data_IF_050603127970
#
_entry.id   IF_050603127970
#
_cell.length_a   1.000
_cell.length_b   1.000
_cell.length_c   1.000
_cell.angle_alpha   90.00
_cell.angle_beta   90.00
_cell.angle_gamma   90.00
#
_symmetry.space_group_name_H-M   'P 1'
#
loop_
_entity.id
_entity.type
_entity.pdbx_description
1 polymer ?
#
# COMPACT_ATOMS: atom_id res chain seq x y z
N UNK A 1 -16.64 16.88 7.98
CA UNK A 1 -15.86 16.72 9.09
C UNK A 1 -14.37 16.47 9.26
N UNK A 2 -13.61 17.52 9.58
CA UNK A 2 -11.86 17.31 9.27
C UNK A 2 -10.98 16.98 10.85
N UNK A 3 -11.35 15.55 10.32
CA UNK A 3 -11.01 14.36 11.63
C UNK A 3 -9.36 14.64 12.31
N UNK A 4 -8.81 15.56 11.63
CA UNK A 4 -7.09 16.14 11.87
C UNK A 4 -7.28 17.24 12.48
N UNK A 5 -8.59 17.83 12.90
CA UNK A 5 -8.06 19.01 13.40
C UNK A 5 -7.74 18.89 14.56
N UNK A 6 -6.85 19.50 15.08
CA UNK A 6 -6.17 19.53 16.27
C UNK A 6 -5.29 18.49 16.97
N UNK A 7 -5.56 17.60 15.98
CA UNK A 7 -4.54 16.06 16.35
C UNK A 7 -2.91 16.83 16.18
N UNK A 8 -2.16 16.40 17.65
CA UNK A 8 -0.88 16.46 18.02
C UNK A 8 -0.60 15.07 17.99
N UNK A 9 0.30 14.42 17.00
CA UNK A 9 1.03 12.93 16.80
C UNK A 9 1.88 13.12 17.94
N UNK A 10 2.19 12.09 18.83
CA UNK A 10 3.69 11.87 19.75
C UNK A 10 4.45 12.07 18.90
N UNK A 11 5.81 12.95 19.33
CA UNK A 11 7.20 12.97 19.11
C UNK A 11 7.74 11.66 19.17
N UNK A 12 7.70 11.06 18.03
CA UNK A 12 8.71 9.36 18.50
C UNK A 12 9.93 10.22 18.24
N UNK A 13 11.48 9.79 18.42
CA UNK A 13 12.58 10.30 18.27
C UNK A 13 12.50 9.23 17.30
N UNK A 14 13.16 9.98 15.76
CA UNK A 14 13.30 9.05 14.44
C UNK A 14 14.73 9.49 14.31
N UNK A 15 15.44 8.25 14.27
CA UNK A 15 16.82 7.77 14.30
C UNK A 15 17.17 7.80 12.92
N UNK A 16 16.94 8.68 11.75
CA UNK A 16 17.45 8.53 10.40
C UNK A 16 19.08 8.41 10.25
N UNK A 17 19.29 6.31 10.35
CA UNK A 17 20.30 6.24 9.55
C UNK A 17 20.53 6.72 7.63
N UNK A 18 21.20 6.90 7.57
CA UNK A 18 21.61 7.12 5.64
C UNK A 18 22.01 5.76 5.98
N UNK A 19 21.16 4.90 5.66
CA UNK A 19 21.54 3.51 4.54
C UNK A 19 21.48 3.91 3.31
N UNK A 20 22.12 3.43 2.27
CA UNK A 20 22.11 3.41 1.29
C UNK A 20 21.16 2.17 0.84
N UNK A 21 19.60 2.80 1.06
CA UNK A 21 18.66 1.83 0.62
C UNK A 21 18.00 1.98 -0.42
N UNK A 22 17.61 0.93 -1.99
CA UNK A 22 17.09 0.99 -2.83
C UNK A 22 15.79 1.07 -2.63
N UNK A 23 14.99 2.20 -3.23
CA UNK A 23 13.28 2.48 -2.90
C UNK A 23 12.51 1.66 -3.98
N UNK A 24 11.86 0.99 -4.07
CA UNK A 24 10.44 0.50 -4.67
C UNK A 24 9.61 1.89 -4.48
N UNK A 25 8.18 2.08 -5.24
CA UNK A 25 7.19 2.91 -4.93
C UNK A 25 6.34 2.72 -5.70
N UNK A 26 4.84 2.67 -5.74
CA UNK A 26 3.54 2.12 -6.11
C UNK A 26 2.80 3.31 -6.02
N UNK A 27 2.71 4.11 -7.03
CA UNK A 27 1.83 5.19 -7.45
C UNK A 27 0.74 5.37 -8.13
N UNK A 28 -0.75 5.88 -8.13
CA UNK A 28 -1.74 5.81 -8.98
C UNK A 28 -1.42 5.51 -10.24
N UNK A 29 -2.62 5.40 -11.12
CA UNK A 29 -2.18 5.11 -12.98
C UNK A 29 -1.42 4.16 -13.23
N UNK A 30 -0.93 2.99 -12.38
CA UNK A 30 0.04 2.83 -11.64
C UNK A 30 1.29 2.69 -11.61
N UNK A 31 2.20 3.93 -11.70
CA UNK A 31 3.73 3.60 -11.83
C UNK A 31 4.27 3.01 -10.79
N UNK A 32 4.66 1.59 -11.02
CA UNK A 32 5.47 0.96 -10.32
C UNK A 32 7.01 1.06 -10.44
N UNK A 33 8.14 1.09 -9.43
CA UNK A 33 9.26 1.24 -9.40
C UNK A 33 9.99 0.38 -8.46
N UNK A 34 10.73 -0.61 -9.22
CA UNK A 34 11.62 -1.95 -8.54
C UNK A 34 12.41 -1.52 -7.88
N UNK A 35 12.82 -1.95 -6.73
CA UNK A 35 14.41 -2.05 -6.24
C UNK A 35 15.45 -1.33 -7.51
N UNK A 36 15.60 -2.22 -7.98
CA UNK A 36 16.76 -2.81 -9.32
C UNK A 36 16.71 -2.61 -10.47
N UNK A 37 15.59 -2.04 -10.74
CA UNK A 37 14.94 -1.46 -12.20
C UNK A 37 15.08 -0.17 -12.03
N UNK A 38 15.61 0.63 -13.16
CA UNK A 38 15.63 2.15 -13.35
C UNK A 38 14.55 2.58 -14.08
N UNK A 39 13.72 1.81 -14.73
CA UNK A 39 12.09 2.00 -15.78
C UNK A 39 11.18 1.98 -14.63
N UNK A 40 10.04 2.94 -14.83
CA UNK A 40 8.58 2.04 -14.81
C UNK A 40 7.82 1.42 -15.94
N UNK A 41 7.33 0.14 -15.05
CA UNK A 41 6.33 -0.08 -15.56
C UNK A 41 4.23 0.03 -14.86
N UNK A 42 4.01 -0.39 -15.82
CA UNK A 42 2.58 -0.19 -15.72
C UNK A 42 1.81 -0.97 -15.40
N UNK A 43 1.19 -1.46 -14.04
CA UNK A 43 0.37 -2.24 -13.60
C UNK A 43 -1.30 -2.00 -14.04
N UNK A 44 -2.09 -2.34 -15.09
CA UNK A 44 -3.15 -1.75 -15.64
C UNK A 44 -4.59 -2.48 -15.43
N UNK A 45 -4.31 -3.66 -14.68
CA UNK A 45 -4.85 -5.03 -14.21
C UNK A 45 -5.33 -4.17 -12.25
N UNK A 46 -6.69 -4.91 -12.03
CA UNK A 46 -7.19 -5.08 -10.71
C UNK A 46 -7.25 -5.80 -10.04
N UNK A 47 -6.88 -6.12 -8.33
CA UNK A 47 -7.02 -7.26 -7.80
C UNK A 47 -6.08 -7.10 -6.85
N UNK A 48 -5.71 -8.15 -5.87
CA UNK A 48 -4.57 -8.27 -5.25
C UNK A 48 -3.12 -8.67 -5.04
N UNK A 49 -1.99 -8.09 -5.17
CA UNK A 49 -0.99 -8.70 -5.34
C UNK A 49 0.32 -8.02 -4.33
N UNK A 50 1.47 -9.17 -4.29
CA UNK A 50 2.52 -8.61 -3.62
C UNK A 50 3.71 -7.83 -4.00
N UNK A 51 3.45 -6.80 -3.60
CA UNK A 51 4.09 -5.77 -3.76
C UNK A 51 5.67 -6.31 -3.06
N UNK A 52 6.16 -6.76 -2.16
CA UNK A 52 6.94 -7.56 -1.55
C UNK A 52 7.39 -7.97 -0.56
N UNK A 53 8.23 -9.78 -0.36
CA UNK A 53 8.20 -10.59 0.32
C UNK A 53 9.48 -10.76 0.49
N UNK A 54 10.16 -10.96 1.73
CA UNK A 54 11.25 -11.63 2.26
C UNK A 54 10.64 -12.83 3.24
N UNK A 55 10.64 -13.96 2.35
CA UNK A 55 10.19 -15.37 3.36
C UNK A 55 11.00 -15.56 4.30
N UNK A 56 12.27 -15.29 5.02
CA UNK A 56 13.47 -15.83 5.71
C UNK A 56 12.52 -15.16 6.93
N UNK A 57 12.69 -13.87 6.84
CA UNK A 57 12.40 -12.97 8.03
C UNK A 57 10.47 -13.09 8.21
N UNK A 58 9.40 -13.40 7.75
CA UNK A 58 7.88 -13.71 7.32
C UNK A 58 7.70 -12.51 7.58
N UNK A 59 8.17 -11.53 6.65
CA UNK A 59 7.76 -10.29 5.75
C UNK A 59 6.96 -9.99 4.68
N UNK A 60 6.13 -9.24 4.71
CA UNK A 60 4.79 -8.99 3.33
C UNK A 60 4.73 -7.72 3.27
N UNK A 61 4.41 -7.52 1.82
CA UNK A 61 3.70 -6.30 1.85
C UNK A 61 2.74 -6.55 0.59
N UNK A 62 1.33 -6.61 0.91
CA UNK A 62 0.40 -6.68 0.03
C UNK A 62 -0.63 -5.58 -0.46
N UNK A 63 -0.95 -5.23 -1.62
CA UNK A 63 -1.95 -4.24 -1.88
C UNK A 63 -2.79 -4.68 -2.96
N UNK A 64 -4.17 -3.78 -2.85
CA UNK A 64 -5.50 -4.00 -3.83
C UNK A 64 -5.20 -3.08 -4.05
N UNK A 65 -5.37 -3.32 -5.61
CA UNK A 65 -5.88 -2.20 -6.51
C UNK A 65 -7.89 -2.34 -6.95
N UNK A 66 -7.86 -1.06 -7.18
CA UNK A 66 -9.00 -1.07 -7.94
C UNK A 66 -8.98 -0.42 -9.34
N UNK A 67 -10.53 -0.34 -10.11
CA UNK A 67 -10.21 0.71 -11.05
C UNK A 67 -10.79 2.00 -10.69
N UNK A 68 -9.99 2.93 -11.75
CA UNK A 68 -8.93 4.19 -11.35
C UNK A 68 -9.17 5.12 -13.01
N UNK A 69 -10.05 5.56 -13.38
CA UNK A 69 -10.05 6.43 -14.49
C UNK A 69 -9.61 5.58 -15.90
N UNK A 70 -8.55 5.37 -16.53
CA UNK A 70 -7.78 4.29 -17.24
C UNK A 70 -6.93 3.58 -16.98
N UNK A 71 -7.05 3.31 -15.31
CA UNK A 71 -5.95 2.62 -14.77
C UNK A 71 -6.48 2.06 -13.69
N UNK A 72 -5.62 1.57 -12.97
CA UNK A 72 -5.66 1.07 -11.52
C UNK A 72 -4.99 2.02 -10.73
N UNK A 73 -5.76 1.95 -9.02
CA UNK A 73 -4.91 2.88 -8.44
C UNK A 73 -4.79 2.15 -6.98
N UNK A 74 -3.99 1.77 -6.42
CA UNK A 74 -3.61 1.07 -5.21
C UNK A 74 -5.10 2.18 -3.87
N UNK A 75 -5.51 1.28 -3.65
CA UNK A 75 -6.90 1.68 -2.77
C UNK A 75 -6.72 0.88 -1.13
N UNK A 76 -5.51 -0.27 -1.09
CA UNK A 76 -5.24 -1.11 0.80
C UNK A 76 -3.91 -1.48 0.02
N UNK A 77 -3.62 -1.32 1.51
CA UNK A 77 -2.25 -2.39 1.90
C UNK A 77 -2.80 -2.94 3.12
N UNK A 78 -1.49 -3.82 3.11
CA UNK A 78 -1.43 -4.55 4.11
C UNK A 78 -0.01 -4.98 4.65
N UNK A 79 0.56 -4.74 5.54
CA UNK A 79 2.02 -5.19 5.69
C UNK A 79 2.08 -5.84 7.10
N UNK A 80 2.93 -7.18 6.83
CA UNK A 80 2.51 -7.75 7.90
C UNK A 80 4.03 -8.07 8.18
N UNK A 81 4.55 -8.41 9.75
CA UNK A 81 6.01 -8.93 10.22
C UNK A 81 5.73 -9.91 10.78
N UNK A 82 5.90 -11.31 10.98
CA UNK A 82 5.78 -12.23 11.99
C UNK A 82 4.08 -12.04 12.08
N UNK A 83 3.64 -12.12 12.95
CA UNK A 83 2.44 -12.13 13.86
C UNK A 83 1.69 -10.72 13.86
N UNK A 84 2.39 -9.48 13.56
CA UNK A 84 1.72 -8.19 13.32
C UNK A 84 1.39 -7.85 11.99
N UNK A 85 0.35 -6.85 12.04
CA UNK A 85 -0.12 -6.92 10.65
C UNK A 85 -0.91 -5.31 10.84
N UNK A 86 -0.35 -4.60 9.50
CA UNK A 86 -0.57 -2.91 9.72
C UNK A 86 -1.84 -3.53 8.37
N UNK A 87 -3.04 -2.56 8.54
CA UNK A 87 -3.95 -2.28 7.61
C UNK A 87 -4.31 -0.90 7.31
N UNK A 88 -4.15 -0.81 5.92
CA UNK A 88 -4.55 0.74 5.40
C UNK A 88 -5.69 0.20 4.33
N UNK A 89 -6.83 0.80 5.19
CA UNK A 89 -8.00 0.57 4.07
C UNK A 89 -8.48 2.09 3.55
N UNK A 90 -8.48 2.06 2.19
CA UNK A 90 -8.98 3.31 1.37
C UNK A 90 -9.85 3.14 0.40
N UNK A 91 -9.78 1.60 0.20
CA UNK A 91 -10.72 0.51 -1.12
C UNK A 91 -12.66 1.27 -1.02
N UNK A 92 -12.65 2.17 -0.07
CA UNK A 92 -14.65 2.48 0.44
C UNK A 92 -14.64 4.01 0.56
N UNK A 93 -14.63 5.15 -0.91
CA UNK A 93 -14.64 6.34 -0.59
C UNK A 93 -16.31 6.98 -1.31
N UNK A 94 -17.31 7.36 -0.29
CA UNK A 94 -18.38 7.60 -0.20
C UNK A 94 -18.42 8.88 -1.62
N UNK A 95 -19.15 8.54 -2.78
CA UNK A 95 -19.20 9.12 -3.89
C UNK A 95 -18.48 8.70 -5.44
N UNK A 96 -17.56 8.08 -4.70
CA UNK A 96 -16.99 6.97 -5.80
C UNK A 96 -17.76 6.06 -6.54
N UNK A 97 -17.80 6.00 -7.86
CA UNK A 97 -18.51 4.73 -8.80
C UNK A 97 -17.94 2.96 -8.48
N UNK A 98 -16.43 3.83 -8.21
CA UNK A 98 -15.68 1.90 -8.22
C UNK A 98 -15.29 1.84 -6.65
N UNK A 99 -16.64 0.79 -6.51
CA UNK A 99 -16.20 0.25 -4.91
C UNK A 99 -15.11 -0.90 -5.54
N UNK A 100 -14.40 -1.09 -4.75
CA UNK A 100 -13.87 -2.89 -4.31
C UNK A 100 -14.72 -3.45 -3.85
N UNK A 101 -15.15 -4.84 -4.18
CA UNK A 101 -15.78 -5.31 -3.14
C UNK A 101 -14.85 -5.69 -2.25
N UNK A 102 -16.25 -5.01 -0.91
CA UNK A 102 -15.70 -5.89 0.35
C UNK A 102 -15.69 -7.15 0.02
N UNK A 103 -15.20 -8.22 0.20
CA UNK A 103 -14.40 -7.61 1.80
C UNK A 103 -12.81 -8.83 1.40
N UNK A 104 -11.75 -8.26 2.54
CA UNK A 104 -11.05 -9.39 2.32
C UNK A 104 -11.28 -10.41 3.55
N UNK A 105 -11.24 -11.47 3.37
CA UNK A 105 -11.90 -12.21 4.70
C UNK A 105 -10.39 -12.77 5.13
N UNK A 106 -9.90 -11.92 6.03
CA UNK A 106 -8.89 -13.23 6.87
C UNK A 106 -9.47 -13.02 8.08
N UNK A 107 -10.13 -14.11 8.22
CA UNK A 107 -10.49 -14.67 8.98
C UNK A 107 -9.82 -15.05 10.11
N UNK A 108 -9.52 -14.96 11.14
CA UNK A 108 -7.82 -14.99 12.17
C UNK A 108 -7.34 -16.58 12.30
#
# INVERSE_FOLDING_TARGET
IDILKNYKPNLVPITVRLQAGFTCSITTDPNVRGFDYPHTYHLYTYGEYTAYEVKDRDFEVQIKTWQCWSGSCVCGVIVRERNNIIRVNGCARPGYVYTSPLDIPYSL
#
